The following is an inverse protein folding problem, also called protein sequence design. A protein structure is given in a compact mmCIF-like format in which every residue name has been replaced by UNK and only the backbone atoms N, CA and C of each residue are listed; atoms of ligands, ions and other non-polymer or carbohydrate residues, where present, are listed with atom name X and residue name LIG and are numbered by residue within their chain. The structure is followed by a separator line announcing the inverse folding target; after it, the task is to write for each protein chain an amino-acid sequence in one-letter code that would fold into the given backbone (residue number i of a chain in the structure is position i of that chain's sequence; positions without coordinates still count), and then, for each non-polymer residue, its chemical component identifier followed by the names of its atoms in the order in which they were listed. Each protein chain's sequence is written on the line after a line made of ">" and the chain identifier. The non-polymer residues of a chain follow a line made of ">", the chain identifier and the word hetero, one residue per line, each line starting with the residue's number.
data_IF_600851369962
#
_entry.id   IF_600851369962
#
_cell.length_a   1.000
_cell.length_b   1.000
_cell.length_c   1.000
_cell.angle_alpha   90.00
_cell.angle_beta   90.00
_cell.angle_gamma   90.00
#
_symmetry.space_group_name_H-M   'P 1'
#
loop_
_entity.id
_entity.type
_entity.pdbx_description
1 polymer ?
#
# COMPACT_ATOMS: atom_id res chain seq x y z
N UNK A 1 -22.96 3.61 2.65
CA UNK A 1 -22.22 2.63 3.52
C UNK A 1 -22.04 1.42 2.81
N UNK A 2 -21.52 0.54 2.30
CA UNK A 2 -20.99 -0.77 2.04
C UNK A 2 -21.43 -1.82 3.58
N UNK A 3 -22.42 -2.77 3.22
CA UNK A 3 -21.73 -3.57 4.31
C UNK A 3 -21.07 -4.50 4.13
N UNK A 4 -20.89 -5.43 4.88
CA UNK A 4 -18.92 -6.05 5.23
C UNK A 4 -19.07 -7.80 4.19
N UNK A 5 -20.58 -7.82 3.69
CA UNK A 5 -20.72 -9.04 2.58
C UNK A 5 -20.52 -8.29 1.22
N UNK A 6 -21.09 -7.19 1.29
CA UNK A 6 -20.61 -6.28 -0.32
C UNK A 6 -19.36 -6.10 -0.29
N UNK A 7 -19.10 -5.51 0.57
CA UNK A 7 -17.20 -5.25 0.42
C UNK A 7 -16.27 -6.44 0.18
N UNK A 8 -16.46 -7.48 0.85
CA UNK A 8 -15.88 -8.40 1.15
C UNK A 8 -16.09 -9.35 -0.62
N UNK A 9 -17.61 -9.21 -1.17
CA UNK A 9 -17.59 -10.38 -2.18
C UNK A 9 -17.27 -11.22 -2.34
N UNK A 10 -17.93 -11.97 -1.19
CA UNK A 10 -17.44 -13.59 -1.33
C UNK A 10 -15.80 -13.70 -0.81
N UNK A 11 -15.21 -12.80 -0.85
CA UNK A 11 -13.52 -13.09 -1.08
C UNK A 11 -13.55 -12.92 1.05
N UNK A 12 -12.09 -13.68 1.05
CA UNK A 12 -11.99 -14.24 2.80
C UNK A 12 -11.59 -12.52 3.37
N UNK A 13 -11.85 -12.11 4.44
CA UNK A 13 -11.40 -11.12 4.94
C UNK A 13 -10.69 -11.40 6.49
N UNK A 14 -9.55 -10.27 6.48
CA UNK A 14 -8.82 -10.86 7.82
C UNK A 14 -8.71 -9.58 8.26
N UNK A 15 -9.20 -9.32 9.71
CA UNK A 15 -8.73 -8.00 10.67
C UNK A 15 -7.73 -8.39 11.55
N UNK A 16 -7.20 -7.17 11.93
CA UNK A 16 -5.84 -7.06 12.03
C UNK A 16 -6.28 -5.83 13.08
N UNK A 17 -5.44 -6.27 14.09
CA UNK A 17 -5.73 -5.61 15.97
C UNK A 17 -4.84 -4.46 16.10
N UNK A 18 -5.45 -3.34 16.03
CA UNK A 18 -4.73 -2.00 16.62
C UNK A 18 -5.23 -1.64 18.21
N UNK A 19 -3.97 -1.39 18.74
CA UNK A 19 -4.68 -1.34 20.15
C UNK A 19 -6.07 -0.44 20.72
N UNK A 20 -6.41 -0.37 21.76
CA UNK A 20 -7.67 0.45 22.10
C UNK A 20 -7.47 2.30 22.15
N UNK A 21 -6.20 3.02 22.14
CA UNK A 21 -5.69 4.07 22.13
C UNK A 21 -5.92 4.53 20.66
N UNK A 22 -5.45 3.61 19.77
CA UNK A 22 -5.40 3.66 18.02
C UNK A 22 -6.63 3.57 17.67
N UNK A 23 -7.18 3.11 18.56
CA UNK A 23 -8.30 2.59 17.72
C UNK A 23 -9.14 3.80 17.62
N UNK A 24 -9.59 4.52 18.79
CA UNK A 24 -10.16 5.90 18.87
C UNK A 24 -9.81 7.28 18.07
N UNK A 25 -8.39 7.25 18.44
CA UNK A 25 -7.60 7.91 17.54
C UNK A 25 -8.25 8.00 15.51
N UNK A 26 -8.16 6.46 15.10
CA UNK A 26 -8.07 6.49 14.50
C UNK A 26 -9.79 6.51 13.50
N UNK A 27 -11.03 5.89 14.61
CA UNK A 27 -12.06 6.62 14.24
C UNK A 27 -12.62 7.89 13.40
N UNK A 28 -12.20 8.98 15.26
CA UNK A 28 -11.69 10.15 14.70
C UNK A 28 -11.17 11.01 13.43
N UNK A 29 -10.37 10.56 13.23
CA UNK A 29 -9.39 10.40 11.90
C UNK A 29 -9.92 9.74 10.62
N UNK A 30 -11.02 9.19 10.84
CA UNK A 30 -11.99 9.00 9.83
C UNK A 30 -13.33 9.49 9.55
N UNK A 31 -13.91 9.75 10.42
CA UNK A 31 -14.99 11.05 10.54
C UNK A 31 -14.54 12.18 9.93
N UNK A 32 -13.21 12.26 10.26
CA UNK A 32 -12.77 14.06 9.16
C UNK A 32 -12.26 13.76 8.16
N UNK A 33 -12.14 12.26 7.41
CA UNK A 33 -11.40 11.84 6.04
C UNK A 33 -12.20 11.63 4.97
N UNK A 34 -13.79 11.50 5.17
CA UNK A 34 -14.63 11.10 4.48
C UNK A 34 -15.25 11.42 2.83
N UNK A 35 -14.42 12.57 2.76
CA UNK A 35 -14.99 13.15 1.38
C UNK A 35 -13.88 13.62 0.37
N UNK A 36 -12.40 12.39 1.20
CA UNK A 36 -11.24 12.76 0.14
C UNK A 36 -11.55 12.11 -0.96
N UNK A 37 -10.97 12.31 -2.62
CA UNK A 37 -11.33 12.00 -3.48
C UNK A 37 -10.24 10.48 -3.93
N UNK A 38 -10.77 9.57 -4.32
CA UNK A 38 -9.58 8.74 -4.72
C UNK A 38 -8.61 8.82 -5.96
N UNK A 39 -7.25 8.23 -5.09
CA UNK A 39 -5.91 8.43 -6.42
C UNK A 39 -5.53 7.08 -5.93
N UNK A 40 -4.84 6.72 -7.02
CA UNK A 40 -4.39 5.05 -6.93
C UNK A 40 -2.86 5.83 -6.37
N UNK A 41 -2.22 6.84 -6.97
CA UNK A 41 -0.56 7.41 -6.73
C UNK A 41 -0.56 7.89 -5.45
N UNK A 42 -1.58 8.41 -4.85
CA UNK A 42 -1.68 9.63 -3.62
C UNK A 42 -2.46 9.22 -2.83
N UNK A 43 -3.69 8.83 -2.97
CA UNK A 43 -4.72 8.35 -1.79
C UNK A 43 -5.55 7.27 -2.14
N UNK A 44 -4.90 6.18 -1.83
CA UNK A 44 -5.66 4.60 -2.35
C UNK A 44 -5.75 3.90 -1.04
N UNK A 45 -6.22 2.41 -1.37
CA UNK A 45 -6.77 2.50 -0.04
C UNK A 45 -5.70 1.85 1.09
N UNK A 46 -4.73 1.87 0.78
CA UNK A 46 -3.52 1.38 2.00
C UNK A 46 -3.17 2.87 2.52
N UNK A 47 -2.93 3.97 1.59
CA UNK A 47 -3.10 5.64 2.25
C UNK A 47 -3.89 5.89 3.02
N UNK A 48 -5.21 5.61 2.76
CA UNK A 48 -5.89 5.84 3.55
C UNK A 48 -6.46 5.02 4.85
N UNK A 49 -5.95 3.62 5.06
CA UNK A 49 -5.84 2.94 6.27
C UNK A 49 -5.11 3.21 7.07
N UNK A 50 -3.55 3.74 6.42
CA UNK A 50 -2.37 4.20 6.93
C UNK A 50 -2.46 5.33 7.51
N UNK A 51 -3.19 6.30 6.93
CA UNK A 51 -3.57 7.15 7.38
C UNK A 51 -4.31 7.18 8.64
N UNK A 52 -5.46 6.33 8.43
CA UNK A 52 -5.93 6.30 9.81
C UNK A 52 -5.09 5.86 11.03
N UNK A 53 -4.36 4.76 11.16
CA UNK A 53 -4.18 3.73 11.76
C UNK A 53 -2.72 4.76 12.29
N UNK A 54 -1.90 5.05 11.97
CA UNK A 54 -0.35 5.92 11.75
C UNK A 54 -0.44 7.37 11.74
N UNK A 55 -1.16 7.83 11.38
CA UNK A 55 -1.59 9.66 10.97
C UNK A 55 -0.98 10.24 9.86
N UNK A 56 -0.43 9.01 9.19
CA UNK A 56 0.30 9.14 7.98
C UNK A 56 -0.01 8.62 6.97
N UNK A 57 0.20 9.06 5.48
CA UNK A 57 -0.22 8.03 4.55
C UNK A 57 0.97 7.55 3.94
N UNK A 58 0.49 6.10 3.38
CA UNK A 58 2.07 5.10 3.51
C UNK A 58 1.65 4.05 2.39
N UNK A 59 1.83 3.27 1.67
CA UNK A 59 1.67 2.86 0.36
C UNK A 59 2.74 1.51 0.20
N UNK A 60 3.28 0.58 0.94
CA UNK A 60 4.48 -0.52 0.55
C UNK A 60 3.88 -1.01 -0.70
N UNK A 61 3.08 -1.03 -1.28
CA UNK A 61 2.81 -1.98 -2.62
C UNK A 61 3.33 -0.66 -3.87
N UNK A 62 2.95 1.07 -4.07
CA UNK A 62 3.77 1.94 -4.53
C UNK A 62 5.13 2.06 -4.67
N UNK A 63 5.72 2.46 -3.21
CA UNK A 63 7.36 2.08 -2.59
C UNK A 63 7.65 1.04 -3.52
N UNK A 64 6.90 -0.04 -3.31
CA UNK A 64 7.67 -1.34 -4.36
C UNK A 64 8.40 -1.50 -5.71
N UNK A 65 6.89 -0.79 -6.46
CA UNK A 65 6.92 -0.48 -7.34
C UNK A 65 7.95 0.65 -7.92
N UNK A 66 8.27 1.84 -7.31
CA UNK A 66 8.79 2.52 -7.27
C UNK A 66 10.34 1.90 -7.35
N UNK A 67 10.50 1.26 -6.06
CA UNK A 67 12.33 1.06 -5.68
C UNK A 67 12.28 0.11 -6.81
N UNK A 68 11.65 -1.23 -7.17
CA UNK A 68 11.42 -2.22 -8.46
C UNK A 68 11.87 -1.29 -9.48
N UNK A 69 11.15 -0.29 -9.66
CA UNK A 69 11.89 0.29 -11.19
C UNK A 69 13.02 1.18 -11.68
N UNK A 70 13.45 1.54 -10.14
CA UNK A 70 14.74 2.04 -9.79
C UNK A 70 16.00 1.28 -10.25
N UNK A 71 15.57 0.22 -9.12
CA UNK A 71 16.81 -0.80 -9.26
C UNK A 71 16.82 -1.53 -10.79
N UNK A 72 15.66 -1.96 -11.48
CA UNK A 72 15.67 -2.50 -12.55
C UNK A 72 16.37 -1.48 -13.92
N UNK A 73 15.92 -0.29 -13.69
CA UNK A 73 16.57 0.61 -14.52
C UNK A 73 18.66 0.60 -14.47
N UNK A 74 18.68 0.70 -13.20
CA UNK A 74 20.01 0.76 -12.77
C UNK A 74 21.14 -0.21 -12.76
N UNK A 75 20.10 -1.87 -13.01
CA UNK A 75 21.38 -3.28 -13.51
C UNK A 75 20.45 -3.19 -14.73
N UNK A 76 19.49 -2.80 -15.43
CA UNK A 76 19.47 -2.37 -16.66
C UNK A 76 21.11 -1.60 -17.70
N UNK A 77 20.72 -0.54 -17.15
CA UNK A 77 22.04 0.23 -17.37
C UNK A 77 23.59 -0.05 -17.23
N UNK A 78 23.70 -1.24 -16.27
CA UNK A 78 25.14 -1.82 -16.20
C UNK A 78 25.03 -2.82 -16.67
N UNK A 79 24.18 -3.22 -17.25
CA UNK A 79 24.26 -4.91 -17.46
C UNK A 79 24.09 -4.90 -19.12
N UNK A 80 23.46 -3.89 -19.55
CA UNK A 80 22.18 -3.94 -20.96
C UNK A 80 21.24 -5.73 -20.94
N UNK A 81 21.18 -5.90 -20.08
CA UNK A 81 20.43 -7.54 -19.39
C UNK A 81 18.83 -7.47 -19.34
N UNK A 82 18.37 -7.46 -19.99
CA UNK A 82 16.71 -7.48 -19.65
C UNK A 82 15.97 -8.40 -18.70
N UNK A 83 16.98 -9.41 -18.55
CA UNK A 83 16.11 -10.91 -17.74
C UNK A 83 16.77 -9.82 -15.99
N UNK A 84 17.80 -9.69 -16.05
CA UNK A 84 18.87 -9.37 -14.99
C UNK A 84 17.93 -7.70 -14.53
N UNK A 85 17.61 -7.10 -15.29
CA UNK A 85 16.80 -6.05 -14.76
C UNK A 85 15.04 -6.52 -14.30
N UNK A 86 14.92 -7.18 -14.68
CA UNK A 86 13.12 -7.58 -14.68
C UNK A 86 13.81 -8.46 -13.30
N UNK A 87 14.84 -9.63 -12.82
CA UNK A 87 14.94 -10.13 -12.19
C UNK A 87 15.01 -9.10 -10.36
N UNK A 88 15.82 -8.34 -10.82
CA UNK A 88 15.81 -7.14 -9.43
C UNK A 88 14.84 -6.35 -9.67
N UNK A 89 13.83 -6.10 -10.44
CA UNK A 89 12.33 -5.33 -10.23
C UNK A 89 11.46 -6.39 -9.34
N UNK A 90 11.62 -7.23 -9.72
CA UNK A 90 11.02 -8.54 -9.27
C UNK A 90 11.30 -8.57 -7.97
N UNK A 91 12.57 -9.22 -7.37
CA UNK A 91 12.81 -9.00 -6.06
C UNK A 91 12.71 -7.93 -5.25
N UNK A 92 12.88 -6.82 -5.78
CA UNK A 92 12.80 -5.16 -4.88
C UNK A 92 11.54 -5.05 -4.50
N UNK A 93 10.48 -5.17 -5.30
CA UNK A 93 8.78 -4.97 -5.26
C UNK A 93 9.07 -5.84 -4.23
N UNK A 94 8.97 -7.30 -4.37
CA UNK A 94 8.52 -8.52 -3.68
C UNK A 94 9.01 -8.32 -1.88
N UNK A 95 9.95 -7.54 -1.62
CA UNK A 95 10.40 -7.44 -1.02
C UNK A 95 10.14 -6.30 -0.24
N UNK A 96 9.10 -5.11 -0.19
CA UNK A 96 8.51 -4.07 -0.35
C UNK A 96 7.26 -4.86 0.15
N UNK A 97 6.54 -5.62 -0.92
CA UNK A 97 5.59 -6.34 -0.65
C UNK A 97 5.01 -7.15 1.21
N UNK A 98 6.26 -7.34 1.04
CA UNK A 98 6.25 -8.46 2.21
C UNK A 98 6.33 -7.65 3.45
N UNK A 99 6.72 -6.10 3.91
CA UNK A 99 6.87 -5.34 5.28
C UNK A 99 5.77 -4.52 5.14
#
# INVERSE_FOLDING_TARGET
>A
MASEAEFSDGKRVYVERIDRVNRAQALSRAEQNLSRDYNLFTNNCEHTVSRLTHGEPSSPQLRGILAGVAAGAVVFGLTRHPAAAAASFAAVRAWFGRR
#
